data_IF_093041394350
#
_entry.id   IF_093041394350
#
_cell.length_a   1.000
_cell.length_b   1.000
_cell.length_c   1.000
_cell.angle_alpha   90.00
_cell.angle_beta   90.00
_cell.angle_gamma   90.00
#
_symmetry.space_group_name_H-M   'P 1'
#
loop_
_entity.id
_entity.type
_entity.pdbx_description
1 polymer ?
#
# COMPACT_ATOMS: atom_id res chain seq x y z
N UNK A 1 -16.74 -19.80 -7.36
CA UNK A 1 -15.99 -18.75 -7.05
C UNK A 1 -14.75 -18.58 -7.11
N UNK A 2 -14.03 -17.15 -7.51
CA UNK A 2 -12.28 -17.38 -7.69
C UNK A 2 -12.08 -16.67 -6.29
N UNK A 3 -11.64 -17.06 -5.55
CA UNK A 3 -10.74 -16.64 -4.32
C UNK A 3 -10.47 -15.16 -4.41
N UNK A 4 -10.76 -14.60 -3.33
CA UNK A 4 -10.21 -13.16 -3.23
C UNK A 4 -8.61 -12.82 -3.59
N UNK A 5 -8.02 -13.82 -2.83
CA UNK A 5 -6.70 -13.77 -2.67
C UNK A 5 -6.00 -13.81 -4.18
N UNK A 6 -6.53 -14.77 -4.78
CA UNK A 6 -6.08 -14.97 -6.32
C UNK A 6 -6.13 -13.75 -7.33
N UNK A 7 -6.85 -12.74 -7.06
CA UNK A 7 -6.92 -11.74 -7.89
C UNK A 7 -6.06 -10.42 -7.50
N UNK A 8 -6.46 -10.19 -5.99
CA UNK A 8 -5.74 -9.46 -5.39
C UNK A 8 -4.23 -9.22 -4.93
N UNK A 9 -3.77 -10.72 -5.04
CA UNK A 9 -2.54 -11.18 -4.18
C UNK A 9 -1.82 -9.48 -3.50
N UNK A 10 -2.56 -9.40 -2.53
CA UNK A 10 -2.31 -8.32 -1.46
C UNK A 10 -0.75 -8.37 -0.68
N UNK A 11 -0.14 -9.75 -0.51
CA UNK A 11 1.43 -9.65 -0.06
C UNK A 11 2.11 -9.25 -0.81
N UNK A 12 1.84 -9.12 -2.67
CA UNK A 12 2.84 -8.60 -3.22
C UNK A 12 3.03 -7.19 -3.41
N UNK A 13 1.81 -6.56 -2.17
CA UNK A 13 1.36 -5.03 -2.66
C UNK A 13 3.13 -4.26 -2.81
N UNK A 14 3.59 -4.65 -1.49
CA UNK A 14 5.15 -4.07 -1.43
C UNK A 14 5.94 -4.88 -1.41
N UNK A 15 7.42 -4.45 -1.88
CA UNK A 15 8.61 -5.08 -2.03
C UNK A 15 9.57 -4.40 -1.72
N UNK A 16 10.24 -5.21 -0.33
CA UNK A 16 10.94 -4.21 0.10
C UNK A 16 12.61 -4.66 -0.44
N UNK A 17 13.27 -3.50 -1.24
CA UNK A 17 14.14 -3.58 -1.44
C UNK A 17 15.29 -2.48 -0.65
N UNK A 18 15.36 -2.69 1.00
CA UNK A 18 16.47 -1.54 1.75
C UNK A 18 15.52 -0.33 1.94
N UNK A 19 16.46 0.74 1.21
CA UNK A 19 16.15 1.72 1.48
C UNK A 19 15.01 2.32 0.95
N UNK A 20 14.71 1.75 -0.19
CA UNK A 20 13.67 1.35 -1.47
C UNK A 20 12.51 1.06 -0.59
N UNK A 21 11.10 0.36 -1.25
CA UNK A 21 9.97 -0.08 -1.08
C UNK A 21 9.57 0.23 -3.05
N UNK A 22 9.45 -1.19 -3.25
CA UNK A 22 8.64 -0.94 -4.77
C UNK A 22 7.25 -1.77 -4.44
N UNK A 23 5.88 -0.72 -4.61
CA UNK A 23 5.09 -0.27 -4.34
C UNK A 23 3.77 -0.66 -5.52
N UNK A 24 3.00 -1.57 -5.36
CA UNK A 24 2.15 -2.10 -6.53
C UNK A 24 0.79 -1.63 -6.21
N UNK A 25 0.87 -0.69 -6.61
CA UNK A 25 -0.86 0.25 -6.76
C UNK A 25 -1.99 -0.93 -6.74
N UNK A 26 -2.20 -1.32 -7.75
CA UNK A 26 -3.57 -2.24 -7.89
C UNK A 26 -3.54 -3.64 -8.00
N UNK A 27 -4.42 -4.14 -8.28
CA UNK A 27 -3.95 -5.79 -8.46
C UNK A 27 -3.69 -6.92 -9.88
N UNK A 28 -3.91 -5.62 -10.82
CA UNK A 28 -3.39 -5.85 -11.65
C UNK A 28 -1.84 -6.49 -12.10
N UNK A 29 -1.31 -5.16 -11.38
CA UNK A 29 0.05 -4.64 -10.67
C UNK A 29 0.50 -6.03 -10.28
N UNK A 30 -0.05 -6.29 -8.99
CA UNK A 30 0.48 -7.36 -8.48
C UNK A 30 0.13 -8.92 -9.04
N UNK A 31 -0.46 -9.45 -9.66
CA UNK A 31 -1.04 -10.44 -10.45
C UNK A 31 -0.15 -10.71 -11.75
N UNK A 32 -0.19 -9.72 -12.44
CA UNK A 32 1.14 -10.03 -13.45
C UNK A 32 2.45 -9.24 -13.19
N UNK A 33 3.00 -8.97 -11.44
CA UNK A 33 4.42 -8.99 -10.62
C UNK A 33 5.14 -7.86 -11.65
N UNK A 34 4.38 -6.65 -11.83
CA UNK A 34 4.75 -5.68 -12.77
C UNK A 34 5.53 -4.50 -11.66
N UNK A 35 6.85 -3.63 -12.39
CA UNK A 35 7.88 -3.05 -11.97
C UNK A 35 7.22 -2.19 -10.65
N UNK A 36 5.44 -1.68 -10.44
CA UNK A 36 5.11 -0.98 -9.67
C UNK A 36 5.83 0.36 -9.36
N UNK A 37 5.84 1.68 -8.59
CA UNK A 37 6.40 2.50 -8.05
C UNK A 37 7.42 2.20 -7.24
N UNK A 38 8.73 2.72 -7.61
CA UNK A 38 9.40 2.58 -6.66
C UNK A 38 10.02 4.13 -5.77
N UNK A 39 9.95 4.17 -4.46
CA UNK A 39 9.48 4.97 -3.26
C UNK A 39 10.65 4.47 -2.06
N UNK A 40 11.55 6.14 -1.79
CA UNK A 40 12.51 5.82 -0.80
C UNK A 40 11.70 5.60 0.73
N UNK A 41 11.91 4.90 1.44
CA UNK A 41 11.51 4.75 2.89
C UNK A 41 11.30 6.37 3.19
N UNK A 42 12.19 7.21 3.52
CA UNK A 42 12.75 8.22 4.19
C UNK A 42 11.38 9.18 3.30
N UNK A 43 11.21 8.97 2.42
CA UNK A 43 10.12 9.96 1.54
C UNK A 43 8.74 9.97 2.20
N UNK A 44 8.50 9.04 2.63
CA UNK A 44 6.75 8.51 3.32
C UNK A 44 6.68 9.28 4.33
N UNK A 45 6.02 10.35 4.26
CA UNK A 45 5.34 11.33 5.26
C UNK A 45 4.03 11.10 6.48
N UNK A 46 3.64 9.87 5.41
CA UNK A 46 2.44 9.64 6.01
C UNK A 46 1.77 8.67 5.21
N UNK A 47 0.78 7.35 6.04
CA UNK A 47 0.34 6.14 5.49
C UNK A 47 -1.61 6.66 6.15
N UNK A 48 -2.07 6.49 5.18
CA UNK A 48 -3.56 6.91 5.56
C UNK A 48 -4.91 5.68 5.01
N UNK A 49 -5.23 5.02 5.83
CA UNK A 49 -6.09 3.79 5.62
C UNK A 49 -7.58 4.60 5.40
N UNK A 50 -8.73 5.15 4.21
CA UNK A 50 -10.05 5.61 4.04
C UNK A 50 -10.33 4.87 3.22
N UNK A 51 -10.75 4.84 2.55
CA UNK A 51 -11.88 4.58 1.10
C UNK A 51 -10.35 3.34 0.49
N UNK A 52 -9.42 3.48 0.26
CA UNK A 52 -8.09 3.03 -0.13
C UNK A 52 -7.38 3.40 1.18
N UNK A 53 -6.10 2.75 0.76
CA UNK A 53 -5.06 3.12 1.57
C UNK A 53 -3.96 3.55 0.79
N UNK A 54 -3.45 5.07 1.40
CA UNK A 54 -2.84 6.33 0.49
C UNK A 54 -1.17 6.45 0.98
N UNK A 55 -0.37 6.54 0.61
CA UNK A 55 1.05 7.09 1.20
C UNK A 55 1.25 8.57 0.52
N UNK A 56 1.40 9.23 1.26
CA UNK A 56 2.26 10.88 1.20
C UNK A 56 3.18 10.89 1.26
N UNK A 57 3.89 11.33 0.32
CA UNK A 57 5.18 11.75 0.23
C UNK A 57 5.58 13.32 0.69
N UNK A 58 7.21 13.06 1.08
CA UNK A 58 7.43 14.35 1.84
C UNK A 58 7.56 15.37 0.84
N UNK A 59 7.37 15.04 -0.79
CA UNK A 59 7.02 16.15 -1.63
C UNK A 59 5.78 16.17 -2.00
N UNK A 60 4.60 16.08 -1.35
CA UNK A 60 3.27 16.52 -1.26
C UNK A 60 2.52 15.29 -2.54
N UNK A 61 3.31 14.42 -2.67
CA UNK A 61 2.59 13.28 -3.52
C UNK A 61 1.49 12.50 -2.80
N UNK A 62 0.50 11.80 -3.56
CA UNK A 62 -0.25 11.02 -3.09
C UNK A 62 0.06 9.71 -3.72
N UNK A 63 -0.05 8.28 -2.93
CA UNK A 63 0.00 7.13 -3.83
C UNK A 63 -1.25 6.37 -3.81
N UNK A 64 -2.16 6.45 -4.16
CA UNK A 64 -3.26 5.26 -3.66
C UNK A 64 -3.19 4.15 -4.19
N UNK A 65 -2.89 3.22 -3.52
CA UNK A 65 -3.63 1.64 -3.68
C UNK A 65 -4.30 1.11 -2.95
N UNK A 66 -5.04 0.12 -4.38
CA UNK A 66 -6.32 0.07 -4.35
C UNK A 66 -6.30 -1.55 -4.12
N UNK A 67 -6.78 -2.69 -3.15
CA UNK A 67 -6.78 -3.52 -2.50
C UNK A 67 -8.44 -3.93 -1.87
N UNK A 68 -8.66 -5.04 -2.22
CA UNK A 68 -9.90 -5.71 -1.72
C UNK A 68 -10.38 -5.36 -0.54
N UNK A 69 -11.34 -5.38 -0.07
CA UNK A 69 -11.85 -4.60 1.09
C UNK A 69 -11.13 -5.61 2.27
N UNK A 70 -11.19 -6.92 2.28
CA UNK A 70 -10.93 -8.13 2.96
C UNK A 70 -9.25 -7.81 3.40
N UNK A 71 -8.67 -7.28 2.37
CA UNK A 71 -7.44 -7.38 2.75
C UNK A 71 -6.50 -5.86 3.27
N UNK A 72 -7.51 -4.78 3.36
CA UNK A 72 -6.92 -3.58 3.45
C UNK A 72 -6.12 -3.33 4.76
N UNK A 73 -6.79 -3.92 6.09
CA UNK A 73 -5.97 -4.35 6.86
C UNK A 73 -4.43 -5.09 7.09
N UNK A 74 -4.34 -6.09 6.60
CA UNK A 74 -2.91 -6.93 5.87
C UNK A 74 -2.34 -5.42 5.14
N UNK A 75 -2.37 -5.16 4.22
CA UNK A 75 -1.81 -3.88 3.45
C UNK A 75 -1.66 -2.83 4.24
N UNK A 76 -2.48 -2.19 5.44
CA UNK A 76 -1.83 -1.53 6.22
C UNK A 76 -0.68 -1.38 7.07
N UNK A 77 -1.17 -2.98 7.76
CA UNK A 77 0.03 -3.33 8.88
C UNK A 77 1.38 -3.78 8.52
N UNK A 78 1.39 -4.10 6.90
CA UNK A 78 2.53 -4.13 6.36
C UNK A 78 2.94 -2.92 5.87
N UNK A 79 2.27 -1.64 5.68
CA UNK A 79 2.96 -0.65 5.39
C UNK A 79 3.66 -0.05 6.89
N UNK A 80 2.34 0.19 7.32
CA UNK A 80 3.15 0.31 8.89
C UNK A 80 4.75 -0.08 9.30
N UNK A 81 5.26 -1.57 9.15
CA UNK A 81 5.75 -2.09 9.44
C UNK A 81 7.08 -1.26 8.64
N UNK A 82 7.10 -1.03 7.39
CA UNK A 82 7.88 -0.49 6.19
C UNK A 82 8.16 0.77 6.65
N UNK A 83 7.34 1.40 6.61
CA UNK A 83 7.62 3.05 7.06
C UNK A 83 7.34 3.60 8.37
N UNK A 84 8.40 3.02 9.13
CA UNK A 84 8.48 3.24 10.59
C UNK A 84 8.21 4.52 10.80
N UNK A 85 8.60 5.86 10.25
CA UNK A 85 8.61 7.26 10.55
C UNK A 85 7.82 7.95 9.90
N UNK A 86 6.84 6.92 9.07
CA UNK A 86 5.50 7.86 8.48
C UNK A 86 4.85 7.95 10.37
N UNK A 87 3.61 9.33 9.94
CA UNK A 87 2.35 9.26 10.54
C UNK A 87 1.58 8.18 9.89
N UNK A 88 0.72 7.65 10.69
CA UNK A 88 -0.39 6.83 10.53
C UNK A 88 -1.66 7.59 10.95
N UNK A 89 -2.44 7.79 10.06
CA UNK A 89 -3.90 8.00 9.85
C UNK A 89 -4.94 7.06 9.37
N UNK A 90 -5.97 6.52 10.41
CA UNK A 90 -7.33 5.77 9.96
C UNK A 90 -8.58 7.17 10.20
N UNK A 91 -9.05 7.05 9.22
CA UNK A 91 -10.50 7.62 9.31
C UNK A 91 -11.27 6.30 8.85
N UNK A 92 -12.00 6.49 10.22
CA UNK A 92 -13.48 5.88 10.00
C UNK A 92 -14.74 6.53 9.09
N UNK A 93 -14.43 5.47 7.53
CA UNK A 93 -15.56 5.94 6.69
C UNK A 93 -17.09 5.50 7.34
N UNK A 94 -18.07 5.70 7.41
CA UNK A 94 -19.18 5.46 7.95
C UNK A 94 -20.11 5.90 6.78
N UNK A 95 -20.50 4.44 6.72
CA UNK A 95 -21.03 3.73 5.11
C UNK A 95 -22.46 3.83 5.58
#
# INVERSE_FOLDING_TARGET
MIPINFLDKAERTFNDLGANVQVRTNSYSRFYNTKGRLVKKSDIAKIQKAGCLTLFTLSDNAIDITVHPANKDTVFEKAKSIFKEAQVVEIDIQS
#
